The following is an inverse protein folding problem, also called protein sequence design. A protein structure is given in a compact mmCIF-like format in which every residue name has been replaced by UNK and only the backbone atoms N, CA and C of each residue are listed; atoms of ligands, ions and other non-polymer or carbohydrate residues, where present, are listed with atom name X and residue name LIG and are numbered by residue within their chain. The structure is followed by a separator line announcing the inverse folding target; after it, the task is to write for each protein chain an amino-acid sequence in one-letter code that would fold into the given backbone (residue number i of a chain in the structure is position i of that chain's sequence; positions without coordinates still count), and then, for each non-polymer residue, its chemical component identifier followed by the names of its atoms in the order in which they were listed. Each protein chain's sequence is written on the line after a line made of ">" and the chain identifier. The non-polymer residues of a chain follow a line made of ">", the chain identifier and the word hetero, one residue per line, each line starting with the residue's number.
data_IF_187587584044
#
_entry.id   IF_187587584044
#
_cell.length_a   1.000
_cell.length_b   1.000
_cell.length_c   1.000
_cell.angle_alpha   90.00
_cell.angle_beta   90.00
_cell.angle_gamma   90.00
#
_symmetry.space_group_name_H-M   'P 1'
#
loop_
_entity.id
_entity.type
_entity.pdbx_description
1 polymer ?
#
# COMPACT_ATOMS: atom_id res chain seq x y z
N UNK A 1 13.68 35.13 -19.10
CA UNK A 1 12.25 34.92 -19.50
C UNK A 1 12.07 33.26 -18.91
N UNK A 2 11.79 32.78 -18.33
CA UNK A 2 11.43 31.53 -17.20
C UNK A 2 9.91 30.87 -17.63
N UNK A 3 10.16 29.85 -18.99
CA UNK A 3 9.30 28.96 -18.68
C UNK A 3 9.07 27.94 -17.73
N UNK A 4 8.37 28.27 -16.84
CA UNK A 4 7.56 26.76 -16.35
C UNK A 4 7.02 26.30 -16.98
N UNK A 5 7.06 25.27 -17.49
CA UNK A 5 6.53 24.11 -17.95
C UNK A 5 5.64 23.55 -16.70
N UNK A 6 4.25 24.15 -16.91
CA UNK A 6 3.45 23.59 -15.84
C UNK A 6 2.81 21.93 -16.74
N UNK A 7 3.97 20.97 -16.59
CA UNK A 7 3.61 19.24 -16.29
C UNK A 7 2.26 19.21 -15.24
N UNK A 8 1.36 19.50 -15.85
CA UNK A 8 -0.20 18.51 -15.48
C UNK A 8 0.54 17.35 -14.80
N UNK A 9 1.17 17.09 -13.86
CA UNK A 9 2.04 16.25 -13.39
C UNK A 9 1.15 15.28 -13.54
N UNK A 10 1.39 14.18 -14.59
CA UNK A 10 1.31 12.17 -14.30
C UNK A 10 2.30 11.94 -13.19
N UNK A 11 0.99 11.26 -12.23
CA UNK A 11 1.46 10.48 -11.23
C UNK A 11 2.29 9.20 -11.17
N UNK A 12 3.59 9.53 -11.34
CA UNK A 12 4.26 8.09 -11.36
C UNK A 12 4.18 6.69 -10.07
N UNK A 13 4.13 5.69 -11.22
CA UNK A 13 4.31 4.53 -10.10
C UNK A 13 5.40 4.22 -9.34
N UNK A 14 6.53 4.81 -9.47
CA UNK A 14 7.17 5.06 -8.62
C UNK A 14 7.39 5.35 -7.49
N UNK A 15 6.87 6.81 -7.33
CA UNK A 15 6.71 6.87 -5.34
C UNK A 15 5.25 6.45 -5.24
N UNK A 16 4.67 5.47 -5.42
CA UNK A 16 3.92 4.81 -4.29
C UNK A 16 4.80 3.91 -3.54
N UNK A 17 4.55 3.86 -2.25
CA UNK A 17 5.49 2.90 -0.66
C UNK A 17 4.21 1.91 -0.28
N UNK A 18 4.33 1.24 -0.22
CA UNK A 18 3.74 0.14 0.51
C UNK A 18 4.47 -0.51 1.79
N UNK A 19 3.48 -0.33 2.58
CA UNK A 19 3.96 -1.19 4.52
C UNK A 19 3.39 -2.02 4.52
N UNK A 20 3.28 -3.04 5.25
CA UNK A 20 3.19 -4.22 6.06
C UNK A 20 3.34 -3.65 7.47
N UNK A 21 2.15 -4.44 8.07
CA UNK A 21 2.34 -4.43 10.15
C UNK A 21 3.49 -5.00 10.66
N UNK A 22 4.48 -4.40 11.52
CA UNK A 22 5.74 -5.05 11.76
C UNK A 22 5.53 -6.41 12.68
N UNK A 23 4.69 -6.19 13.30
CA UNK A 23 4.32 -7.46 14.14
C UNK A 23 2.64 -7.73 14.24
N UNK A 24 2.17 -8.53 14.98
CA UNK A 24 0.79 -9.41 15.44
C UNK A 24 0.27 -8.31 16.37
N UNK A 25 0.83 -8.41 17.29
CA UNK A 25 1.17 -6.67 18.74
C UNK A 25 1.26 -5.82 18.87
N UNK A 26 1.48 -5.03 17.24
CA UNK A 26 2.08 -3.73 17.02
C UNK A 26 1.24 -3.17 16.13
N UNK A 27 0.44 -2.77 16.30
CA UNK A 27 -0.61 -2.41 15.16
C UNK A 27 -0.51 -0.96 14.96
N UNK A 28 0.21 -0.33 15.01
CA UNK A 28 0.71 1.29 14.54
C UNK A 28 2.39 1.36 14.32
N UNK A 29 2.68 0.25 13.99
CA UNK A 29 4.37 -0.17 13.60
C UNK A 29 3.92 -0.79 12.17
N UNK A 30 4.94 0.03 11.15
CA UNK A 30 4.66 -0.40 9.63
C UNK A 30 5.50 -0.51 8.99
N UNK A 31 6.22 -1.31 8.36
CA UNK A 31 7.36 -1.96 7.65
C UNK A 31 7.64 -1.59 6.35
N UNK A 32 8.21 -0.59 5.41
CA UNK A 32 8.14 -0.94 4.22
C UNK A 32 8.48 -1.64 3.58
N UNK A 33 8.08 -2.21 2.07
CA UNK A 33 7.58 -3.44 1.13
C UNK A 33 8.73 -2.82 -0.29
N UNK A 34 10.11 -3.63 0.02
CA UNK A 34 10.74 -2.87 -1.12
C UNK A 34 10.71 -3.53 -2.40
N UNK A 35 11.62 -3.10 -3.42
CA UNK A 35 11.66 -4.06 -4.56
C UNK A 35 10.46 -3.98 -5.44
N UNK A 36 9.44 -3.37 -5.04
CA UNK A 36 8.16 -3.24 -6.16
C UNK A 36 8.31 -2.88 -7.38
N UNK A 37 8.16 -3.43 -8.50
CA UNK A 37 8.00 -3.41 -9.73
C UNK A 37 7.08 -3.04 -10.41
N UNK A 38 6.06 -3.31 -10.13
CA UNK A 38 4.18 -3.19 -10.30
C UNK A 38 3.86 -3.52 -9.40
N UNK A 39 2.07 -3.04 -9.19
CA UNK A 39 0.98 -3.38 -8.36
C UNK A 39 0.16 -3.01 -9.33
N UNK A 40 -1.19 -3.69 -8.74
CA UNK A 40 -2.61 -3.34 -9.07
C UNK A 40 -3.36 -3.39 -8.17
N UNK A 41 -4.57 -2.41 -7.77
CA UNK A 41 -5.85 -2.27 -7.29
C UNK A 41 -6.51 -2.80 -8.04
N UNK A 42 -7.25 -3.52 -7.72
CA UNK A 42 -8.53 -4.26 -8.10
C UNK A 42 -9.95 -3.56 -7.08
N UNK A 43 -10.61 -3.29 -7.34
CA UNK A 43 -12.30 -3.10 -6.58
C UNK A 43 -13.33 -3.67 -7.51
N UNK A 44 -13.61 -4.84 -6.84
CA UNK A 44 -15.07 -5.05 -7.57
C UNK A 44 -16.09 -4.46 -6.81
N UNK A 45 -17.30 -4.69 -7.71
CA UNK A 45 -18.59 -4.79 -6.77
C UNK A 45 -19.68 -6.03 -7.74
N UNK A 46 -20.17 -6.33 -6.69
CA UNK A 46 -21.27 -7.10 -7.19
C UNK A 46 -22.79 -6.78 -7.21
N UNK A 47 -23.49 -6.72 -7.85
CA UNK A 47 -24.74 -6.40 -8.48
C UNK A 47 -25.56 -7.50 -7.80
N UNK A 48 -26.81 -6.76 -7.63
CA UNK A 48 -27.78 -7.88 -7.50
C UNK A 48 -29.06 -7.57 -8.12
N UNK A 49 -29.76 -8.64 -8.92
CA UNK A 49 -30.41 -8.25 -9.80
C UNK A 49 -31.95 -8.02 -8.94
N UNK A 50 -32.85 -7.21 -8.88
CA UNK A 50 -34.07 -6.43 -8.52
C UNK A 50 -35.04 -6.13 -9.35
N UNK A 51 -34.77 -6.84 -10.47
CA UNK A 51 -35.79 -6.54 -11.66
C UNK A 51 -37.15 -7.25 -11.37
N UNK A 52 -38.14 -6.60 -11.09
CA UNK A 52 -39.36 -6.74 -10.94
C UNK A 52 -40.72 -6.61 -12.11
N UNK A 53 -41.76 -7.03 -12.00
CA UNK A 53 -42.58 -6.83 -13.18
C UNK A 53 -43.58 -5.56 -13.46
N UNK A 54 -43.19 -4.72 -12.63
CA UNK A 54 -43.82 -3.21 -12.41
C UNK A 54 -42.46 -2.37 -12.81
N UNK A 55 -41.18 -2.72 -13.20
CA UNK A 55 -40.60 -2.18 -14.09
C UNK A 55 -40.22 -1.59 -15.18
N UNK A 56 -41.79 -1.98 -15.64
CA UNK A 56 -41.92 -1.58 -17.54
C UNK A 56 -40.92 -2.23 -18.48
N UNK A 57 -40.40 -3.28 -17.95
CA UNK A 57 -39.47 -3.95 -18.69
C UNK A 57 -37.91 -3.52 -18.97
N UNK A 58 -38.04 -2.60 -17.92
CA UNK A 58 -36.07 -2.34 -17.48
C UNK A 58 -35.62 -2.78 -16.56
N UNK A 59 -34.46 -3.08 -16.70
CA UNK A 59 -33.58 -3.76 -15.72
C UNK A 59 -33.25 -2.98 -14.32
N UNK A 60 -33.41 -3.34 -13.00
CA UNK A 60 -33.23 -2.91 -11.66
C UNK A 60 -32.19 -3.64 -11.09
N UNK A 61 -31.09 -3.12 -11.12
CA UNK A 61 -29.99 -3.24 -9.74
C UNK A 61 -29.16 -2.41 -9.12
N UNK A 62 -28.98 -3.64 -7.56
CA UNK A 62 -28.43 -2.73 -6.56
C UNK A 62 -27.12 -3.24 -6.36
N UNK A 63 -26.23 -2.24 -5.81
CA UNK A 63 -25.06 -3.08 -5.53
C UNK A 63 -24.80 -3.98 -4.19
N UNK A 64 -24.92 -5.23 -4.16
CA UNK A 64 -25.15 -5.72 -3.02
C UNK A 64 -23.84 -6.20 -2.11
N UNK A 65 -22.42 -5.81 -3.11
CA UNK A 65 -21.05 -6.33 -2.40
C UNK A 65 -20.15 -5.25 -2.78
N UNK A 66 -19.14 -4.99 -1.99
CA UNK A 66 -17.59 -4.71 -2.60
C UNK A 66 -16.91 -4.86 -1.86
N UNK A 67 -15.67 -5.97 -3.14
CA UNK A 67 -14.33 -5.85 -2.93
C UNK A 67 -13.28 -5.33 -3.09
N UNK A 68 -12.31 -5.63 -3.21
CA UNK A 68 -10.80 -5.22 -3.17
C UNK A 68 -9.56 -6.17 -3.13
N UNK A 69 -8.78 -5.97 -4.12
CA UNK A 69 -7.41 -6.76 -3.87
C UNK A 69 -6.66 -5.92 -4.71
N UNK A 70 -5.37 -6.19 -3.69
CA UNK A 70 -4.08 -5.50 -3.91
C UNK A 70 -3.20 -6.56 -4.47
N UNK A 71 -2.45 -6.75 -5.50
CA UNK A 71 -1.57 -7.40 -6.19
C UNK A 71 0.04 -6.74 -6.42
N UNK A 72 1.35 -7.13 -6.06
CA UNK A 72 2.34 -6.40 -6.36
C UNK A 72 3.49 -7.71 -6.56
N UNK A 73 3.87 -7.14 -7.39
CA UNK A 73 4.91 -7.97 -8.21
C UNK A 73 6.44 -7.18 -8.18
N UNK A 74 7.17 -7.60 -7.89
CA UNK A 74 8.49 -7.18 -7.75
C UNK A 74 9.49 -8.42 -8.06
N UNK A 75 10.83 -7.87 -6.95
CA UNK A 75 12.17 -8.81 -6.75
C UNK A 75 12.51 -8.70 -5.27
N UNK A 76 13.30 -9.94 -4.93
CA UNK A 76 13.88 -10.36 -3.92
C UNK A 76 14.55 -8.90 -3.44
N UNK A 77 14.95 -8.58 -3.08
CA UNK A 77 16.26 -7.42 -2.35
C UNK A 77 16.56 -7.47 -1.00
N UNK A 78 18.08 -7.40 -0.77
CA UNK A 78 18.67 -7.36 0.92
C UNK A 78 18.58 -5.88 1.32
N UNK A 79 18.48 -5.44 2.48
CA UNK A 79 19.12 -4.42 2.57
C UNK A 79 20.34 -4.40 2.77
N UNK A 80 20.58 -3.08 3.17
CA UNK A 80 22.44 -3.17 3.24
C UNK A 80 23.43 -3.82 4.31
N UNK A 81 22.75 -4.28 5.18
CA UNK A 81 23.06 -5.16 5.98
C UNK A 81 23.63 -6.66 5.71
N UNK A 82 23.07 -6.62 4.19
CA UNK A 82 23.20 -7.98 3.31
C UNK A 82 21.82 -9.42 3.91
N UNK A 83 20.97 -8.64 4.64
CA UNK A 83 19.56 -9.41 5.24
C UNK A 83 18.76 -8.94 3.90
N UNK A 84 18.15 -10.35 4.14
CA UNK A 84 16.79 -10.05 3.12
C UNK A 84 15.57 -8.48 3.56
N UNK A 85 15.20 -7.89 2.81
CA UNK A 85 14.15 -7.02 3.11
C UNK A 85 13.46 -7.38 4.24
N UNK A 86 13.24 -6.21 5.30
CA UNK A 86 12.73 -7.22 6.47
C UNK A 86 10.61 -7.14 5.76
N UNK A 87 10.51 -6.00 5.29
CA UNK A 87 9.08 -6.08 4.26
C UNK A 87 8.84 -7.51 3.95
N UNK A 88 9.32 -7.91 2.70
CA UNK A 88 9.06 -9.13 2.36
C UNK A 88 9.26 -10.25 3.17
N UNK A 89 10.48 -10.40 4.20
CA UNK A 89 10.24 -11.26 4.60
C UNK A 89 8.72 -11.50 5.64
N UNK A 90 8.55 -10.00 6.63
CA UNK A 90 7.25 -9.60 6.84
C UNK A 90 6.27 -10.47 6.21
N UNK A 91 5.63 -10.05 4.97
CA UNK A 91 4.84 -10.51 4.01
C UNK A 91 4.92 -12.26 3.85
N UNK A 92 5.80 -13.06 3.98
CA UNK A 92 5.94 -14.28 3.80
C UNK A 92 5.59 -15.12 5.40
N UNK A 93 6.19 -14.29 6.51
CA UNK A 93 5.61 -14.67 7.27
C UNK A 93 4.11 -14.77 7.64
N UNK A 94 3.28 -13.50 7.60
CA UNK A 94 1.80 -13.73 7.10
C UNK A 94 1.22 -14.58 6.56
N UNK A 95 1.54 -14.97 5.50
CA UNK A 95 1.32 -15.63 4.23
C UNK A 95 1.21 -17.30 4.47
N UNK A 96 1.93 -17.69 5.25
CA UNK A 96 2.11 -19.31 6.24
C UNK A 96 1.20 -19.36 7.24
N UNK A 97 0.39 -18.03 7.63
CA UNK A 97 -0.54 -18.04 9.17
C UNK A 97 -2.30 -18.42 8.61
N UNK A 98 -2.39 -18.93 9.68
CA UNK A 98 -3.74 -19.59 9.31
C UNK A 98 -4.58 -18.98 10.09
N UNK A 99 -6.39 -18.85 9.13
CA UNK A 99 -7.39 -18.07 10.08
C UNK A 99 -7.51 -16.50 10.33
N UNK A 100 -7.90 -16.11 11.14
CA UNK A 100 -7.78 -14.62 11.47
C UNK A 100 -6.24 -14.24 11.93
N UNK A 101 -5.40 -14.84 11.81
CA UNK A 101 -3.97 -14.18 11.99
C UNK A 101 -3.40 -13.87 10.63
N UNK A 102 -3.91 -14.75 9.76
CA UNK A 102 -3.78 -14.28 8.48
C UNK A 102 -3.54 -13.35 7.98
N UNK A 103 -4.91 -12.42 8.60
CA UNK A 103 -5.65 -11.31 8.16
C UNK A 103 -4.89 -9.90 8.34
N UNK A 104 -4.07 -9.04 8.09
CA UNK A 104 -3.55 -7.91 8.80
C UNK A 104 -3.47 -6.66 8.04
N UNK A 105 -2.79 -5.50 8.54
CA UNK A 105 -2.91 -4.05 8.35
C UNK A 105 -1.77 -4.07 7.32
N UNK A 106 -2.14 -3.21 6.38
CA UNK A 106 -1.22 -2.95 5.12
C UNK A 106 -1.66 -1.37 5.01
N UNK A 107 -0.52 -0.69 5.20
CA UNK A 107 -0.51 0.72 4.35
C UNK A 107 -0.30 0.67 2.92
N UNK A 108 -0.58 1.71 2.08
CA UNK A 108 -0.31 2.30 0.92
C UNK A 108 -0.11 3.74 0.89
N UNK A 109 1.18 4.15 0.37
CA UNK A 109 1.45 5.97 0.29
C UNK A 109 0.85 5.99 -1.27
N UNK A 110 0.33 6.96 -1.58
CA UNK A 110 0.23 7.50 -2.70
C UNK A 110 1.16 8.55 -2.77
N UNK A 111 2.01 9.35 -3.96
CA UNK A 111 2.70 10.07 -4.75
C UNK A 111 2.37 12.07 -3.71
N UNK A 112 1.42 12.07 -3.13
CA UNK A 112 0.84 13.05 -3.03
C UNK A 112 0.70 13.10 -1.16
N UNK A 113 1.88 12.11 -0.66
CA UNK A 113 1.85 11.54 0.60
C UNK A 113 0.21 11.47 1.77
N UNK A 114 -0.22 10.86 0.80
CA UNK A 114 -1.98 10.65 1.72
C UNK A 114 -1.51 8.84 1.97
N UNK A 115 -2.03 8.29 3.00
CA UNK A 115 -2.27 7.15 3.38
C UNK A 115 -3.35 6.35 3.29
N UNK A 116 -3.34 5.15 2.84
CA UNK A 116 -4.66 4.50 2.71
C UNK A 116 -4.36 3.54 3.71
N UNK A 117 -5.31 2.70 4.33
CA UNK A 117 -5.54 1.38 5.17
C UNK A 117 -6.08 0.65 4.41
N UNK A 118 -5.94 -0.86 4.39
CA UNK A 118 -6.43 -1.87 3.79
C UNK A 118 -6.53 -3.24 5.98
N UNK A 119 -6.78 -4.01 5.03
CA UNK A 119 -6.83 -5.26 5.83
C UNK A 119 -7.54 -6.44 5.01
N UNK A 120 -6.25 -7.51 4.90
CA UNK A 120 -6.67 -8.75 4.31
C UNK A 120 -5.30 -9.80 4.66
N UNK A 121 -6.08 -11.13 3.51
CA UNK A 121 -4.93 -12.13 3.95
C UNK A 121 -4.16 -11.93 2.72
N UNK A 122 -2.83 -12.41 2.98
CA UNK A 122 -2.24 -12.38 2.13
C UNK A 122 -2.11 -13.78 1.35
N UNK A 123 -1.58 -14.33 -0.20
CA UNK A 123 -1.21 -15.05 -0.98
C UNK A 123 0.02 -14.37 -1.17
N UNK A 124 1.48 -15.37 -1.68
CA UNK A 124 2.43 -15.03 -2.07
C UNK A 124 2.21 -15.64 -3.93
N UNK A 125 2.78 -15.09 -4.37
CA UNK A 125 3.27 -15.36 -5.86
C UNK A 125 4.51 -16.55 -6.10
N UNK A 126 4.63 -17.25 -6.86
CA UNK A 126 5.67 -17.98 -7.35
C UNK A 126 6.49 -17.11 -7.23
N UNK A 127 7.51 -18.06 -6.48
CA UNK A 127 9.30 -17.76 -6.61
C UNK A 127 9.82 -17.70 -7.73
N UNK A 128 10.59 -17.37 -8.27
CA UNK A 128 11.61 -18.01 -9.70
C UNK A 128 12.42 -16.78 -10.09
N UNK A 129 13.01 -17.37 -11.42
CA UNK A 129 14.22 -16.62 -12.38
C UNK A 129 15.04 -17.49 -12.78
N UNK A 130 15.74 -17.10 -13.85
CA UNK A 130 16.74 -17.56 -14.83
C UNK A 130 18.12 -17.71 -14.09
N UNK A 131 19.48 -18.30 -14.30
CA UNK A 131 20.11 -17.91 -13.95
C UNK A 131 21.16 -16.57 -13.55
N UNK A 132 20.60 -15.65 -14.72
CA UNK A 132 20.88 -14.40 -15.23
C UNK A 132 19.97 -13.56 -14.92
N UNK A 133 18.83 -13.92 -14.68
CA UNK A 133 17.77 -13.01 -13.96
C UNK A 133 17.73 -12.88 -12.51
N UNK A 134 16.82 -11.25 -12.13
CA UNK A 134 16.79 -10.99 -10.59
C UNK A 134 15.61 -12.40 -10.38
N UNK A 135 15.69 -12.83 -8.94
CA UNK A 135 14.53 -13.39 -8.05
C UNK A 135 13.47 -12.95 -8.36
N UNK A 136 12.04 -13.00 -8.85
CA UNK A 136 10.66 -12.58 -8.79
C UNK A 136 10.16 -12.67 -7.55
N UNK A 137 9.64 -12.27 -7.25
CA UNK A 137 8.80 -11.76 -5.88
C UNK A 137 7.62 -10.76 -5.61
N UNK A 138 6.70 -11.54 -5.20
CA UNK A 138 5.26 -10.73 -5.24
C UNK A 138 4.15 -11.69 -4.47
N UNK A 139 3.13 -10.30 -3.93
CA UNK A 139 2.28 -11.15 -3.06
C UNK A 139 0.60 -10.48 -3.53
N UNK A 140 -0.52 -11.02 -3.17
CA UNK A 140 -1.82 -10.50 -3.23
C UNK A 140 -2.65 -10.79 -2.02
N UNK A 141 -3.00 -9.51 -1.77
CA UNK A 141 -4.17 -9.07 -0.49
C UNK A 141 -5.23 -9.41 -1.27
N UNK A 142 -5.72 -10.30 -0.59
CA UNK A 142 -7.13 -10.39 -0.86
C UNK A 142 -8.09 -9.38 0.45
N UNK A 143 -8.81 -8.60 0.29
CA UNK A 143 -9.15 -7.01 0.83
C UNK A 143 -10.62 -7.63 1.81
N UNK A 144 -10.45 -7.61 3.56
CA UNK A 144 -11.49 -7.60 4.25
C UNK A 144 -11.79 -6.18 4.53
N UNK A 145 -12.96 -5.84 4.63
CA UNK A 145 -13.71 -5.06 4.28
C UNK A 145 -13.34 -3.56 3.77
N UNK A 146 -13.27 -2.67 4.26
CA UNK A 146 -13.00 -1.41 3.18
C UNK A 146 -12.08 -1.03 3.10
N UNK A 147 -11.40 -0.77 2.28
CA UNK A 147 -10.26 0.19 2.00
C UNK A 147 -10.33 1.70 2.27
N UNK A 148 -9.98 2.60 3.22
CA UNK A 148 -9.94 3.87 3.76
C UNK A 148 -8.54 4.43 4.05
N UNK A 149 -8.96 6.02 3.56
CA UNK A 149 -7.99 6.94 3.73
C UNK A 149 -7.44 7.00 4.89
N UNK A 150 -6.94 7.21 5.89
CA UNK A 150 -5.65 7.63 6.73
C UNK A 150 -6.29 8.47 7.36
N UNK A 151 -6.19 8.70 8.35
CA UNK A 151 -6.93 10.23 9.16
C UNK A 151 -5.09 11.01 9.74
N UNK A 152 -4.86 12.39 9.16
CA UNK A 152 -3.70 12.67 9.83
C UNK A 152 -3.74 12.35 11.01
N UNK A 153 -4.45 12.61 12.36
CA UNK A 153 -3.91 11.85 13.60
C UNK A 153 -3.70 10.81 13.42
N UNK A 154 -4.24 9.60 12.58
CA UNK A 154 -3.96 8.33 13.12
C UNK A 154 -2.36 7.96 12.59
N UNK A 155 -2.35 8.48 11.36
CA UNK A 155 -1.19 8.57 10.53
C UNK A 155 0.31 8.98 11.66
N UNK A 156 0.12 10.00 12.76
CA UNK A 156 1.29 10.60 13.76
C UNK A 156 0.78 9.43 14.27
N UNK A 157 0.05 8.72 14.72
CA UNK A 157 0.24 7.81 15.75
C UNK A 157 1.30 6.74 15.30
N UNK A 158 1.13 6.11 13.81
CA UNK A 158 2.06 5.49 13.67
C UNK A 158 3.25 5.43 13.34
N UNK A 159 4.45 4.51 13.73
CA UNK A 159 5.52 4.67 13.46
C UNK A 159 5.85 3.46 11.81
N UNK A 160 6.86 4.45 10.79
CA UNK A 160 7.01 3.71 9.59
C UNK A 160 8.52 3.70 9.80
N UNK A 161 8.61 2.26 9.02
CA UNK A 161 10.26 2.04 8.91
C UNK A 161 10.28 2.24 8.20
N UNK A 162 11.24 2.65 7.11
CA UNK A 162 11.38 2.96 5.90
C UNK A 162 13.01 2.23 5.57
N UNK A 163 12.11 1.68 3.73
CA UNK A 163 14.43 0.46 3.76
C UNK A 163 15.19 1.74 3.71
N UNK A 164 16.41 0.89 3.83
CA UNK A 164 17.37 1.85 3.11
C UNK A 164 17.94 1.91 2.05
N UNK A 165 17.42 1.22 1.42
CA UNK A 165 17.12 0.73 -0.31
C UNK A 165 16.83 2.27 -1.15
N UNK A 166 15.97 2.47 -0.74
CA UNK A 166 15.23 3.79 -1.56
C UNK A 166 15.65 5.03 -0.72
N UNK A 167 16.59 5.17 -0.37
CA UNK A 167 17.46 6.31 -0.19
C UNK A 167 18.09 6.81 -0.99
N UNK A 168 18.70 6.56 -1.83
CA UNK A 168 19.60 6.90 -2.97
C UNK A 168 18.66 7.77 -3.87
N UNK A 169 17.97 8.29 -3.70
CA UNK A 169 17.10 9.25 -4.68
C UNK A 169 16.16 10.46 -4.38
N UNK A 170 16.40 11.04 -3.12
CA UNK A 170 15.11 11.85 -2.47
C UNK A 170 16.34 13.19 -2.38
N UNK A 171 16.39 13.54 -3.23
CA UNK A 171 17.50 15.68 -3.70
C UNK A 171 15.78 15.49 -3.25
N UNK A 172 15.32 16.78 -1.94
CA UNK A 172 14.17 17.27 -2.14
C UNK A 172 12.86 16.66 -1.41
N UNK A 173 12.41 16.48 -0.09
CA UNK A 173 11.81 16.75 0.04
C UNK A 173 11.92 18.11 1.27
N UNK A 174 10.84 18.91 0.57
CA UNK A 174 10.58 20.45 1.51
C UNK A 174 10.63 20.09 2.68
N UNK A 175 11.21 20.77 3.66
CA UNK A 175 10.37 20.67 4.83
C UNK A 175 9.93 21.49 5.35
N UNK A 176 8.91 20.62 5.60
CA UNK A 176 7.52 21.87 5.81
C UNK A 176 7.59 20.65 7.37
N UNK A 177 7.91 21.35 8.48
CA UNK A 177 7.79 21.33 10.30
C UNK A 177 8.32 22.00 10.76
N UNK A 178 8.22 23.64 10.39
CA UNK A 178 8.80 24.50 11.51
C UNK A 178 8.23 25.33 11.42
N UNK A 179 7.07 24.85 12.76
CA UNK A 179 5.72 26.00 13.63
C UNK A 179 6.28 25.70 14.71
N UNK A 180 7.34 26.94 15.02
CA UNK A 180 7.74 27.71 16.02
C UNK A 180 6.83 28.32 16.66
N UNK A 181 5.98 27.97 17.82
CA UNK A 181 4.88 28.70 18.62
C UNK A 181 5.85 30.47 18.49
N UNK A 182 5.92 31.46 18.13
CA UNK A 182 6.18 32.75 18.79
C UNK A 182 5.88 33.25 19.77
N UNK A 183 6.29 33.12 21.03
CA UNK A 183 6.14 33.71 21.96
C UNK A 183 5.90 35.43 22.23
N UNK A 184 4.88 35.58 22.09
CA UNK A 184 5.07 37.36 21.84
C UNK A 184 4.74 37.36 24.28
N UNK A 185 5.50 38.09 24.68
CA UNK A 185 5.37 38.61 25.37
C UNK A 185 4.86 40.28 25.29
N UNK A 186 3.93 40.57 25.94
CA UNK A 186 3.94 41.86 26.37
C UNK A 186 2.25 41.76 27.02
#
# INVERSE_FOLDING_TARGET
>A
MNLQLFSSGTILARKWKFFVQAGDNTPKSFIQISGVTKFTISRSKEDMDTTDFDNDGYDSHIVAGRAFSLKVEGHMRNAENGNRCPGQVRVEQIAEKFGVASIQNFHIMDPAGNFYQMKGSVKLADIGGGNKDKTSWGFEVTGEGKMQKVSTQYKASCTYTWSDVDKESDDEIPDILDISPSSSSH
#
